data_IF_882312062498
#
_entry.id   IF_882312062498
#
_cell.length_a   1.000
_cell.length_b   1.000
_cell.length_c   1.000
_cell.angle_alpha   90.00
_cell.angle_beta   90.00
_cell.angle_gamma   90.00
#
_symmetry.space_group_name_H-M   'P 1'
#
loop_
_entity.id
_entity.type
_entity.pdbx_description
1 polymer ?
#
# COMPACT_ATOMS: atom_id res chain seq x y z
N UNK A 1 54.21 -57.77 12.41
CA UNK A 1 53.50 -57.62 13.77
C UNK A 1 53.74 -56.39 13.91
N UNK A 2 52.11 -55.43 12.74
CA UNK A 2 51.50 -55.48 13.20
C UNK A 2 50.32 -55.63 14.79
N UNK A 3 50.00 -54.24 14.97
CA UNK A 3 49.63 -53.90 16.35
C UNK A 3 48.53 -52.93 15.56
N UNK A 4 46.88 -53.25 15.14
CA UNK A 4 46.17 -51.93 15.23
C UNK A 4 45.54 -51.75 16.04
N UNK A 5 45.28 -50.36 16.45
CA UNK A 5 44.40 -50.11 17.56
C UNK A 5 43.33 -48.54 16.85
N UNK A 6 42.29 -49.35 17.03
CA UNK A 6 40.93 -48.24 16.42
C UNK A 6 40.07 -47.66 17.31
N UNK A 7 39.81 -46.84 16.54
CA UNK A 7 38.88 -45.61 17.31
C UNK A 7 38.92 -44.25 18.34
N UNK A 8 39.04 -43.36 18.07
CA UNK A 8 37.28 -42.87 18.03
C UNK A 8 37.28 -41.46 17.40
N UNK A 9 36.01 -41.49 16.50
CA UNK A 9 35.27 -39.98 16.13
C UNK A 9 35.09 -39.22 17.30
N UNK A 10 35.15 -38.05 17.03
CA UNK A 10 34.36 -36.55 17.91
C UNK A 10 34.50 -35.85 16.42
N UNK A 11 33.39 -35.60 16.15
CA UNK A 11 32.60 -34.43 15.17
C UNK A 11 33.05 -32.73 16.05
N UNK A 12 33.39 -32.26 14.93
CA UNK A 12 32.67 -30.78 15.06
C UNK A 12 32.20 -30.53 14.91
N UNK A 13 30.26 -30.66 14.87
CA UNK A 13 29.48 -30.11 13.94
C UNK A 13 29.73 -28.17 14.50
N UNK A 14 29.89 -27.67 13.31
CA UNK A 14 29.97 -25.98 12.98
C UNK A 14 28.91 -25.89 12.78
N UNK A 15 28.15 -25.39 14.26
CA UNK A 15 26.85 -24.68 14.18
C UNK A 15 27.10 -23.41 13.56
N UNK A 16 26.68 -23.23 12.48
CA UNK A 16 26.42 -21.83 12.32
C UNK A 16 25.27 -21.28 12.37
N UNK A 17 25.26 -20.66 13.41
CA UNK A 17 24.42 -19.97 14.19
C UNK A 17 23.77 -19.02 13.41
N UNK A 18 22.75 -19.57 11.96
CA UNK A 18 21.74 -18.38 11.53
C UNK A 18 21.05 -18.07 12.65
N UNK A 19 20.70 -16.79 13.27
CA UNK A 19 20.27 -16.43 13.91
C UNK A 19 18.75 -16.50 13.43
N UNK A 20 17.46 -16.82 13.97
CA UNK A 20 16.49 -16.78 13.12
C UNK A 20 16.45 -15.17 13.16
N UNK A 21 16.22 -14.37 12.23
CA UNK A 21 15.68 -13.30 12.11
C UNK A 21 14.28 -13.24 13.08
N UNK A 22 14.12 -12.44 13.79
CA UNK A 22 13.11 -12.14 14.53
C UNK A 22 12.26 -11.31 13.72
N UNK A 23 11.17 -12.25 12.76
CA UNK A 23 10.14 -11.80 12.23
C UNK A 23 9.54 -11.08 13.34
N UNK A 24 9.86 -9.80 13.88
CA UNK A 24 9.00 -8.87 14.49
C UNK A 24 8.18 -8.33 13.86
N UNK A 25 6.66 -9.20 13.75
CA UNK A 25 5.14 -9.47 14.05
C UNK A 25 5.12 -8.28 14.87
N UNK A 26 5.31 -7.67 14.62
CA UNK A 26 5.05 -5.75 15.10
C UNK A 26 3.36 -5.54 14.66
N UNK A 27 2.93 -5.92 15.89
CA UNK A 27 1.26 -5.92 16.20
C UNK A 27 0.99 -4.33 15.00
N UNK A 28 0.16 -4.81 13.90
CA UNK A 28 0.29 -3.32 13.52
C UNK A 28 -0.35 -2.16 14.23
N UNK A 29 0.13 -1.26 14.67
CA UNK A 29 0.11 0.21 15.12
C UNK A 29 -1.51 0.80 14.93
N UNK A 30 -2.04 0.75 15.47
CA UNK A 30 -3.52 0.86 15.12
C UNK A 30 -3.53 2.45 14.68
N UNK A 31 -3.96 2.37 13.22
CA UNK A 31 -3.70 3.70 12.72
C UNK A 31 -5.18 4.53 12.82
N UNK A 32 -5.97 4.55 13.37
CA UNK A 32 -7.35 4.98 13.58
C UNK A 32 -8.09 4.38 12.30
N UNK A 33 -7.95 3.81 11.25
CA UNK A 33 -8.02 3.91 9.95
C UNK A 33 -9.50 2.69 9.91
N UNK A 34 -9.07 1.99 11.11
CA UNK A 34 -9.94 0.64 11.58
C UNK A 34 -11.13 0.75 12.20
N UNK A 35 -11.41 2.09 12.50
CA UNK A 35 -12.62 2.92 12.74
C UNK A 35 -13.59 2.75 12.08
N UNK A 36 -13.07 2.91 11.12
CA UNK A 36 -14.00 3.34 9.45
C UNK A 36 -14.63 1.98 9.07
N UNK A 37 -16.16 2.36 9.02
CA UNK A 37 -16.83 1.12 8.53
C UNK A 37 -15.80 0.54 7.53
N UNK A 38 -16.13 -0.86 7.22
CA UNK A 38 -15.83 -1.66 5.72
C UNK A 38 -16.91 -0.94 4.88
N UNK A 39 -16.30 -0.94 3.52
CA UNK A 39 -16.96 -0.30 2.45
C UNK A 39 -18.65 -0.97 2.04
N UNK A 40 -19.33 0.15 1.90
CA UNK A 40 -20.60 -0.20 1.65
C UNK A 40 -21.18 -0.08 -0.03
N UNK A 41 -21.15 -0.48 -1.05
CA UNK A 41 -21.05 -0.30 -2.42
C UNK A 41 -22.57 0.08 -2.62
N UNK A 42 -23.55 -0.43 -1.39
CA UNK A 42 -25.23 0.77 -1.97
C UNK A 42 -24.88 1.97 -1.61
N UNK A 43 -23.90 2.52 -1.01
CA UNK A 43 -23.84 4.03 -0.86
C UNK A 43 -22.83 4.42 -1.92
N UNK A 44 -22.17 3.72 -3.19
CA UNK A 44 -21.37 4.30 -4.14
C UNK A 44 -22.63 5.59 -4.94
N UNK A 45 -22.23 6.62 -5.65
CA UNK A 45 -22.44 7.39 -6.62
C UNK A 45 -22.64 6.13 -7.92
N UNK A 46 -23.47 5.94 -8.59
CA UNK A 46 -23.36 5.49 -10.14
C UNK A 46 -22.11 6.36 -10.91
N UNK A 47 -21.50 5.34 -11.79
CA UNK A 47 -20.08 5.95 -12.57
C UNK A 47 -21.17 7.59 -13.42
N UNK A 48 -21.94 7.61 -13.68
CA UNK A 48 -22.86 8.43 -14.80
C UNK A 48 -22.50 9.77 -14.14
N UNK A 49 -22.27 9.97 -12.24
CA UNK A 49 -21.88 11.32 -11.64
C UNK A 49 -20.91 11.25 -11.23
N UNK A 50 -20.02 11.01 -11.50
CA UNK A 50 -18.76 11.18 -10.61
C UNK A 50 -18.38 11.81 -9.55
N UNK A 51 -18.58 13.03 -10.19
CA UNK A 51 -18.74 14.26 -9.59
C UNK A 51 -19.19 14.22 -7.87
N UNK A 52 -19.87 13.46 -7.69
CA UNK A 52 -20.89 13.08 -6.36
C UNK A 52 -19.51 12.72 -5.51
N UNK A 53 -18.70 11.52 -6.26
CA UNK A 53 -17.51 10.73 -5.03
C UNK A 53 -17.15 12.12 -3.63
N UNK A 54 -17.29 11.31 -2.77
CA UNK A 54 -17.07 11.97 -1.62
C UNK A 54 -15.96 11.60 -0.63
N UNK A 55 -15.71 10.08 -1.01
CA UNK A 55 -14.35 9.63 -0.04
C UNK A 55 -12.95 9.97 -0.64
N UNK A 56 -12.08 9.78 -0.53
CA UNK A 56 -10.35 10.00 -0.64
C UNK A 56 -10.45 9.56 -2.18
N UNK A 57 -9.57 10.28 -3.13
CA UNK A 57 -9.65 10.10 -4.33
C UNK A 57 -7.98 10.11 -5.01
N UNK A 58 -7.35 9.13 -5.22
CA UNK A 58 -6.15 9.17 -5.27
C UNK A 58 -5.60 9.05 -7.04
N UNK A 59 -4.67 9.26 -7.79
CA UNK A 59 -4.64 9.80 -8.69
C UNK A 59 -3.28 9.13 -9.20
N UNK A 60 -3.26 7.75 -9.53
CA UNK A 60 -1.54 7.32 -9.74
C UNK A 60 -0.78 8.42 -11.34
N UNK A 61 0.14 8.72 -11.15
CA UNK A 61 0.94 9.43 -11.87
C UNK A 61 2.54 9.19 -12.07
N UNK A 62 3.25 9.58 -13.40
CA UNK A 62 4.56 9.07 -13.15
C UNK A 62 5.19 9.90 -12.27
N UNK A 63 4.94 11.45 -11.59
CA UNK A 63 5.92 11.96 -10.98
C UNK A 63 5.44 12.00 -8.86
N UNK A 64 4.25 11.09 -8.83
CA UNK A 64 4.16 10.43 -7.49
C UNK A 64 2.44 10.25 -7.49
N UNK A 65 1.89 10.01 -6.59
CA UNK A 65 0.66 9.75 -6.59
C UNK A 65 -0.12 11.50 -6.21
N UNK A 66 -1.01 11.90 -7.08
CA UNK A 66 -2.39 12.96 -6.91
C UNK A 66 -3.01 12.95 -5.69
N UNK A 67 -3.06 13.02 -4.56
CA UNK A 67 -4.40 13.52 -3.65
C UNK A 67 -5.36 14.69 -3.81
N UNK A 68 -6.34 14.15 -4.29
CA UNK A 68 -7.38 14.78 -4.94
C UNK A 68 -7.96 15.99 -3.77
N UNK A 69 -7.77 16.85 -3.79
CA UNK A 69 -8.84 18.25 -2.31
C UNK A 69 -10.39 17.99 -2.97
N UNK A 70 -11.22 17.07 -2.78
CA UNK A 70 -12.77 17.62 -3.16
C UNK A 70 -13.20 18.85 -2.79
N UNK A 71 -13.08 19.80 -2.16
CA UNK A 71 -13.62 21.05 -1.68
C UNK A 71 -13.16 22.00 -2.55
N UNK A 72 -12.09 22.27 -3.53
CA UNK A 72 -11.78 22.53 -4.36
C UNK A 72 -10.93 21.99 -5.91
N UNK A 73 -11.04 20.84 -5.88
CA UNK A 73 -10.33 20.21 -6.81
C UNK A 73 -9.00 20.45 -7.36
N UNK A 74 -8.24 21.24 -6.18
CA UNK A 74 -6.80 21.03 -6.35
C UNK A 74 -6.10 19.35 -5.90
N UNK A 75 -4.70 19.15 -6.64
CA UNK A 75 -4.37 17.73 -7.15
C UNK A 75 -2.70 18.75 -6.07
N UNK A 76 -2.94 17.64 -4.92
CA UNK A 76 -1.41 17.54 -4.33
C UNK A 76 -0.90 16.53 -4.43
N UNK A 77 0.64 16.88 -5.15
CA UNK A 77 1.57 15.34 -5.40
C UNK A 77 2.22 14.66 -4.40
N UNK A 78 1.79 13.85 -3.90
CA UNK A 78 2.70 13.21 -2.64
C UNK A 78 3.52 12.04 -3.41
N UNK A 79 4.50 11.50 -2.34
CA UNK A 79 4.86 10.22 -2.66
C UNK A 79 4.36 8.96 -1.78
N UNK A 80 4.27 8.03 -2.83
CA UNK A 80 3.83 6.80 -2.10
C UNK A 80 4.21 6.69 -0.59
N UNK A 81 4.92 6.61 -0.25
CA UNK A 81 5.23 6.56 1.28
C UNK A 81 4.77 7.45 2.05
N UNK A 82 3.95 8.69 1.59
CA UNK A 82 3.38 9.81 2.42
C UNK A 82 1.86 9.52 2.10
N UNK A 83 0.97 8.82 1.58
CA UNK A 83 -0.14 8.28 1.26
C UNK A 83 -0.39 7.52 3.01
N UNK A 84 0.22 6.92 3.83
CA UNK A 84 -0.38 6.51 5.06
C UNK A 84 -1.16 7.22 5.83
N UNK A 85 0.09 8.20 6.12
CA UNK A 85 0.05 9.31 7.11
C UNK A 85 -1.17 10.38 6.49
N UNK A 86 -1.52 10.99 5.26
CA UNK A 86 -2.52 11.48 4.62
C UNK A 86 -3.81 10.90 5.01
N UNK A 87 -3.99 9.53 4.66
CA UNK A 87 -5.35 8.84 4.58
C UNK A 87 -5.44 8.76 6.11
N UNK A 88 -4.71 8.47 7.24
CA UNK A 88 -4.72 8.38 8.58
C UNK A 88 -5.20 9.66 9.38
N UNK A 89 -5.02 11.19 8.49
CA UNK A 89 -5.27 12.26 9.30
C UNK A 89 -6.39 12.92 8.95
N UNK A 90 -7.29 12.49 7.82
CA UNK A 90 -8.75 12.65 7.06
C UNK A 90 -9.80 12.39 8.15
N UNK A 91 -10.54 13.49 8.29
CA UNK A 91 -11.40 13.12 9.72
C UNK A 91 -12.44 11.65 9.31
N UNK A 92 -12.91 10.81 9.76
CA UNK A 92 -14.22 9.86 9.41
C UNK A 92 -15.41 10.35 8.49
N UNK A 93 -15.90 11.54 8.76
CA UNK A 93 -16.30 12.68 7.81
C UNK A 93 -16.10 12.46 6.49
N UNK A 94 -14.99 12.15 6.15
CA UNK A 94 -13.70 11.97 4.84
C UNK A 94 -14.53 10.25 4.38
N UNK A 95 -14.99 9.81 4.78
CA UNK A 95 -15.48 8.23 4.49
C UNK A 95 -16.86 8.03 4.37
N UNK A 96 -17.74 8.80 3.71
CA UNK A 96 -19.04 8.23 3.96
C UNK A 96 -19.31 7.01 3.28
N UNK A 97 -18.42 6.21 2.41
CA UNK A 97 -18.66 5.27 1.55
C UNK A 97 -17.88 3.87 2.47
N UNK A 98 -17.71 4.07 3.78
CA UNK A 98 -16.96 3.10 4.26
C UNK A 98 -15.43 3.38 4.20
N UNK A 99 -14.27 2.58 4.30
CA UNK A 99 -12.43 2.23 4.30
C UNK A 99 -12.46 1.77 2.89
N UNK A 100 -12.75 2.93 1.58
CA UNK A 100 -12.52 2.72 0.54
C UNK A 100 -11.99 3.86 -0.17
N UNK A 101 -11.18 4.06 -1.24
CA UNK A 101 -10.56 5.27 -2.16
C UNK A 101 -11.24 5.05 -3.54
N UNK A 102 -11.11 6.00 -4.04
CA UNK A 102 -11.26 5.89 -5.22
C UNK A 102 -9.54 6.04 -6.15
N UNK A 103 -9.64 5.45 -7.25
CA UNK A 103 -8.01 5.20 -7.88
C UNK A 103 -8.01 5.37 -9.18
N UNK A 104 -7.64 6.62 -9.96
CA UNK A 104 -7.70 6.58 -11.31
C UNK A 104 -5.61 6.71 -11.82
N UNK A 105 -5.96 6.55 -12.63
CA UNK A 105 -4.63 6.43 -13.63
C UNK A 105 -4.61 7.57 -14.88
N UNK A 106 -3.51 8.44 -14.74
CA UNK A 106 -3.31 9.42 -15.24
C UNK A 106 -1.92 9.19 -15.99
N UNK A 107 -2.47 9.20 -17.61
CA UNK A 107 -1.54 9.48 -18.84
C UNK A 107 -0.49 10.38 -18.84
N UNK A 108 1.08 9.86 -18.34
CA UNK A 108 1.78 10.46 -18.58
C UNK A 108 2.28 11.65 -19.73
N UNK A 109 2.23 12.96 -19.18
CA UNK A 109 2.60 14.01 -20.06
C UNK A 109 3.68 13.72 -21.23
N UNK A 110 4.43 12.68 -21.19
CA UNK A 110 5.12 12.52 -22.54
C UNK A 110 4.88 10.95 -21.90
N UNK A 111 4.78 10.04 -23.27
CA UNK A 111 4.16 8.41 -23.00
C UNK A 111 5.64 8.18 -23.57
N UNK A 112 6.39 8.48 -23.12
CA UNK A 112 7.80 7.16 -22.65
C UNK A 112 7.68 5.95 -22.25
N UNK A 113 8.48 5.00 -22.69
CA UNK A 113 8.79 3.59 -21.90
C UNK A 113 9.23 3.95 -20.10
N UNK A 114 9.93 4.60 -19.82
CA UNK A 114 10.22 4.99 -18.86
C UNK A 114 9.60 5.75 -17.75
N UNK A 115 8.67 6.66 -18.47
CA UNK A 115 7.27 7.37 -17.61
C UNK A 115 6.35 6.33 -17.45
N UNK A 116 5.70 5.25 -18.21
CA UNK A 116 4.72 4.62 -18.24
C UNK A 116 5.06 3.21 -16.75
N UNK A 117 7.02 3.38 -17.02
CA UNK A 117 7.10 1.99 -16.63
C UNK A 117 7.04 3.21 -14.20
N UNK A 118 6.90 4.13 -14.35
CA UNK A 118 6.87 4.53 -13.25
C UNK A 118 5.53 4.97 -12.66
N UNK A 119 4.56 5.51 -13.68
CA UNK A 119 3.61 4.88 -13.62
C UNK A 119 2.94 3.40 -12.87
N UNK A 120 3.36 2.66 -13.58
CA UNK A 120 3.07 1.19 -12.77
C UNK A 120 3.69 0.87 -11.81
N UNK A 121 5.01 1.09 -11.79
CA UNK A 121 5.34 1.14 -10.55
C UNK A 121 5.01 1.94 -8.90
N UNK A 122 4.64 3.07 -9.23
CA UNK A 122 3.69 3.50 -7.87
C UNK A 122 2.53 3.54 -8.22
N UNK A 123 1.59 3.25 -8.98
CA UNK A 123 0.41 2.19 -8.81
C UNK A 123 0.95 1.18 -7.82
N UNK A 124 1.70 -0.43 -8.09
CA UNK A 124 2.24 -1.42 -7.65
C UNK A 124 2.45 -0.70 -5.44
N UNK A 125 3.33 -0.25 -5.26
CA UNK A 125 3.47 0.83 -4.42
C UNK A 125 2.26 1.31 -3.55
N UNK A 126 1.09 1.68 -4.53
CA UNK A 126 0.20 2.51 -3.70
C UNK A 126 -0.96 1.29 -3.36
N UNK A 127 -1.17 0.47 -4.42
CA UNK A 127 -1.91 -0.56 -3.60
C UNK A 127 -1.18 -2.04 -2.67
N UNK A 128 -0.04 -2.02 -2.67
CA UNK A 128 0.64 -2.72 -1.75
C UNK A 128 -0.38 -1.31 -0.23
N UNK A 129 0.35 -0.76 -0.27
CA UNK A 129 0.06 0.47 0.83
C UNK A 129 -1.44 0.47 1.55
N UNK A 130 -2.27 0.52 0.29
CA UNK A 130 -3.68 0.60 0.72
C UNK A 130 -4.21 -1.09 1.38
N UNK A 131 -3.63 -1.87 0.97
CA UNK A 131 -3.92 -2.73 0.92
C UNK A 131 -3.65 -3.33 2.50
N UNK A 132 -1.83 -2.82 2.93
CA UNK A 132 -1.89 -2.99 4.33
C UNK A 132 -2.41 -2.55 5.45
N UNK A 133 -2.97 -1.15 4.87
CA UNK A 133 -4.44 -0.04 5.32
C UNK A 133 -5.45 -1.12 5.79
N UNK A 134 -5.76 -2.16 5.08
CA UNK A 134 -7.11 -2.88 4.89
C UNK A 134 -8.20 -1.44 3.78
N UNK A 135 -7.60 -0.82 3.17
CA UNK A 135 -8.24 0.03 2.79
C UNK A 135 -8.40 -0.65 1.29
N UNK A 136 -9.89 -0.24 0.52
CA UNK A 136 -10.21 -1.16 -0.44
C UNK A 136 -10.01 0.02 -1.72
N UNK A 137 -10.01 -0.92 -3.05
CA UNK A 137 -10.07 0.24 -4.05
C UNK A 137 -11.26 0.15 -4.58
N UNK A 138 -11.51 1.36 -5.13
CA UNK A 138 -12.58 1.79 -6.29
C UNK A 138 -11.42 1.98 -7.59
N UNK A 139 -11.84 1.95 -8.52
CA UNK A 139 -11.70 2.36 -10.15
C UNK A 139 -12.23 3.02 -10.36
N UNK A 140 -11.88 4.01 -11.15
CA UNK A 140 -11.93 4.83 -11.94
C UNK A 140 -12.42 4.06 -13.14
N UNK A 141 -13.82 4.70 -13.69
CA UNK A 141 -14.15 4.01 -14.70
C UNK A 141 -12.98 4.68 -16.34
#
# INVERSE_FOLDING_TARGET
>A
MRTIVILILLGGVVACSKAPQTETTETPQPTGLESIPPPDPSQYPSFRNMSDWKNPYLVVREDGIGFVDLSNHEVHILKPEEIPAELVSLPSSAWPYGRVVLVAEAAPKIPTDQAKAEVRKNRALLVGTLKELDVQIREAP
#
